data_IF_378155179138
#
_entry.id   IF_378155179138
#
_cell.length_a   1.000
_cell.length_b   1.000
_cell.length_c   1.000
_cell.angle_alpha   90.00
_cell.angle_beta   90.00
_cell.angle_gamma   90.00
#
_symmetry.space_group_name_H-M   'P 1'
#
loop_
_entity.id
_entity.type
_entity.pdbx_description
1 polymer ?
#
# COMPACT_ATOMS: atom_id res chain seq x y z
N UNK A 1 -17.14 -19.85 20.37
CA UNK A 1 -16.72 -19.69 19.34
C UNK A 1 -15.45 -19.65 19.51
N UNK A 2 -14.12 -19.95 19.60
CA UNK A 2 -12.76 -19.84 19.70
C UNK A 2 -12.46 -19.17 18.49
N UNK A 3 -12.21 -17.95 18.24
CA UNK A 3 -11.89 -16.88 17.11
C UNK A 3 -10.55 -17.30 17.02
N UNK A 4 -10.12 -18.13 16.04
CA UNK A 4 -8.82 -18.18 15.70
C UNK A 4 -8.46 -16.68 15.77
N UNK A 5 -7.08 -16.23 16.76
CA UNK A 5 -6.90 -14.90 16.52
C UNK A 5 -5.81 -15.28 14.87
N UNK A 6 -6.19 -14.30 14.54
CA UNK A 6 -5.37 -14.30 12.74
C UNK A 6 -4.43 -13.62 13.08
N UNK A 7 -3.03 -14.56 12.48
CA UNK A 7 -2.08 -13.26 12.18
C UNK A 7 -1.62 -12.27 11.26
N UNK A 8 -1.92 -11.43 10.72
CA UNK A 8 -2.14 -10.65 9.84
C UNK A 8 -0.97 -10.02 9.30
N UNK A 9 -0.99 -9.53 8.02
CA UNK A 9 0.40 -9.23 7.20
C UNK A 9 0.29 -8.10 6.87
N UNK A 10 -1.22 -7.25 6.53
CA UNK A 10 -0.87 -5.83 5.59
C UNK A 10 -0.90 -4.58 6.74
N UNK A 11 -1.04 -3.49 5.86
CA UNK A 11 -1.08 -2.32 6.77
C UNK A 11 -1.45 -1.85 7.89
N UNK A 12 -2.67 -2.40 7.98
CA UNK A 12 -4.50 -1.50 8.83
C UNK A 12 -4.08 -2.65 9.87
N UNK A 13 -3.54 -4.00 9.97
CA UNK A 13 -3.72 -4.38 11.43
C UNK A 13 -2.65 -6.23 11.33
N UNK A 14 -1.73 -5.69 10.65
CA UNK A 14 -0.15 -6.96 10.51
C UNK A 14 1.16 -6.41 10.66
N UNK A 15 2.20 -7.23 10.17
CA UNK A 15 3.10 -7.33 10.10
C UNK A 15 3.78 -6.00 9.78
N UNK A 16 2.87 -5.46 8.33
CA UNK A 16 3.53 -4.78 7.50
C UNK A 16 3.33 -3.11 8.35
N UNK A 17 2.20 -2.70 8.66
CA UNK A 17 2.19 -1.61 9.82
C UNK A 17 2.46 -1.87 11.04
N UNK A 18 3.58 -2.62 11.93
CA UNK A 18 3.99 -2.91 13.03
C UNK A 18 5.23 -2.59 12.41
N UNK A 19 6.14 -3.11 11.64
CA UNK A 19 7.09 -2.90 10.68
C UNK A 19 7.41 -1.35 10.83
N UNK A 20 6.14 -1.14 10.12
CA UNK A 20 6.62 0.54 9.36
C UNK A 20 6.64 1.11 10.51
N UNK A 21 5.95 1.33 11.35
CA UNK A 21 6.16 1.68 12.49
C UNK A 21 7.41 2.44 13.86
N UNK A 22 8.07 0.27 13.82
CA UNK A 22 9.40 0.67 14.41
C UNK A 22 10.56 0.97 13.48
N UNK A 23 10.43 1.35 12.29
CA UNK A 23 11.22 1.75 11.54
C UNK A 23 11.10 3.33 11.63
N UNK A 24 10.50 4.10 12.21
CA UNK A 24 10.49 5.34 12.80
C UNK A 24 11.30 5.64 14.16
N UNK A 25 11.54 4.73 14.58
CA UNK A 25 12.11 4.64 16.04
C UNK A 25 14.02 4.35 15.68
N UNK A 26 14.80 4.52 16.75
CA UNK A 26 16.43 4.15 16.88
C UNK A 26 16.03 2.81 17.35
N UNK A 27 16.63 1.67 16.76
CA UNK A 27 16.36 -0.17 17.15
C UNK A 27 17.66 0.05 17.91
N UNK A 28 17.47 -1.11 18.54
CA UNK A 28 18.58 -1.69 19.26
C UNK A 28 19.48 -2.48 17.97
N UNK A 29 20.62 -2.89 17.83
CA UNK A 29 21.12 -4.10 16.89
C UNK A 29 20.02 -5.10 16.67
N UNK A 30 19.88 -5.43 17.82
CA UNK A 30 18.92 -7.13 17.70
C UNK A 30 17.60 -6.63 17.42
N UNK A 31 17.11 -5.71 17.77
CA UNK A 31 15.52 -5.11 17.24
C UNK A 31 15.64 -5.02 15.61
N UNK A 32 16.79 -4.34 15.06
CA UNK A 32 17.11 -4.50 13.60
C UNK A 32 16.83 -5.56 13.01
N UNK A 33 17.57 -6.50 13.26
CA UNK A 33 18.18 -8.11 12.62
C UNK A 33 16.24 -8.62 12.82
N UNK A 34 15.75 -8.52 13.82
CA UNK A 34 14.65 -8.78 13.89
C UNK A 34 13.05 -8.10 12.97
N UNK A 35 13.70 -6.89 12.81
CA UNK A 35 12.66 -6.08 11.61
C UNK A 35 13.02 -6.47 10.42
N UNK A 36 14.34 -7.00 10.04
CA UNK A 36 14.78 -6.93 8.28
C UNK A 36 14.21 -8.38 8.48
N UNK A 37 14.85 -9.55 9.27
CA UNK A 37 14.48 -11.00 9.34
C UNK A 37 12.89 -10.87 9.22
N UNK A 38 11.88 -10.10 9.68
CA UNK A 38 10.30 -10.28 10.29
C UNK A 38 10.00 -9.79 8.18
N UNK A 39 10.84 -8.54 7.23
CA UNK A 39 10.40 -8.06 6.02
C UNK A 39 10.76 -8.81 4.56
N UNK A 40 12.15 -9.69 5.70
CA UNK A 40 12.85 -10.29 4.41
C UNK A 40 11.81 -12.22 4.34
N UNK A 41 11.36 -12.68 5.53
CA UNK A 41 9.95 -13.64 5.47
C UNK A 41 9.15 -13.35 5.07
N UNK A 42 8.35 -12.06 4.77
CA UNK A 42 7.23 -11.33 3.98
C UNK A 42 7.83 -11.62 2.70
N UNK A 43 9.05 -11.52 2.27
CA UNK A 43 9.44 -10.96 0.83
C UNK A 43 9.49 -12.09 -0.14
N UNK A 44 10.25 -13.20 1.11
CA UNK A 44 9.97 -14.74 0.58
C UNK A 44 8.92 -15.66 0.32
N UNK A 45 7.65 -15.35 0.96
CA UNK A 45 6.76 -15.88 1.65
C UNK A 45 5.33 -15.43 0.58
N UNK A 46 5.65 -14.62 -0.13
CA UNK A 46 4.77 -14.06 -1.46
C UNK A 46 4.08 -14.72 -2.32
N UNK A 47 2.99 -14.42 -2.83
CA UNK A 47 2.48 -15.54 -3.75
C UNK A 47 3.24 -15.41 -5.32
N UNK A 48 2.60 -16.64 -5.94
CA UNK A 48 3.71 -16.63 -7.26
C UNK A 48 3.04 -15.53 -7.92
N UNK A 49 2.05 -14.77 -7.93
CA UNK A 49 1.67 -13.34 -8.55
C UNK A 49 2.71 -12.56 -8.32
N UNK A 50 3.35 -12.50 -7.28
CA UNK A 50 4.38 -11.33 -6.39
C UNK A 50 3.14 -10.79 -5.51
N UNK A 51 1.99 -10.58 -5.26
CA UNK A 51 0.99 -10.77 -4.20
C UNK A 51 1.02 -10.73 -3.05
N UNK A 52 0.71 -10.38 -1.83
CA UNK A 52 0.84 -11.17 -0.41
C UNK A 52 -0.28 -11.39 0.42
N UNK A 53 -0.36 -12.33 1.00
CA UNK A 53 -1.18 -12.70 2.38
C UNK A 53 -2.15 -11.90 2.73
N UNK A 54 -3.32 -11.85 3.08
CA UNK A 54 -4.23 -11.11 3.68
C UNK A 54 -3.10 -11.41 5.52
N UNK A 55 -2.99 -12.76 5.70
CA UNK A 55 -2.73 -13.64 6.88
C UNK A 55 -2.05 -14.65 6.85
N UNK A 56 -1.30 -15.28 7.71
CA UNK A 56 -0.61 -16.06 7.65
C UNK A 56 -1.23 -17.76 7.19
N UNK A 57 -2.34 -18.31 6.92
CA UNK A 57 -2.82 -19.19 6.74
C UNK A 57 -3.76 -19.14 5.69
N UNK A 58 -3.48 -18.05 4.93
CA UNK A 58 -4.37 -17.10 3.50
C UNK A 58 -3.41 -17.82 2.38
N UNK A 59 -4.46 -19.03 2.19
CA UNK A 59 -3.71 -19.38 0.32
C UNK A 59 -4.67 -18.55 -0.43
N UNK A 60 -5.78 -17.59 -0.59
CA UNK A 60 -6.27 -16.81 -1.30
C UNK A 60 -5.70 -15.34 -2.30
N UNK A 61 -5.14 -15.56 -3.14
CA UNK A 61 -4.46 -14.17 -3.63
C UNK A 61 -5.40 -13.74 -4.44
N UNK A 62 -5.71 -12.45 -3.66
CA UNK A 62 -7.55 -11.96 -4.30
C UNK A 62 -7.23 -10.30 -3.91
N UNK A 63 -6.82 -10.05 -2.91
CA UNK A 63 -7.09 -8.81 -1.84
C UNK A 63 -5.46 -7.68 -2.34
N UNK A 64 -5.83 -6.94 -3.08
CA UNK A 64 -4.66 -5.77 -3.17
C UNK A 64 -5.55 -4.47 -3.20
N UNK A 65 -5.44 -4.30 -1.50
CA UNK A 65 -5.84 -2.95 -0.48
C UNK A 65 -4.46 -2.91 0.29
N UNK A 66 -4.29 -1.72 1.14
CA UNK A 66 -3.53 -0.70 2.23
C UNK A 66 -3.51 -1.96 3.22
N UNK A 67 -4.86 -2.39 3.75
CA UNK A 67 -5.22 -3.36 4.64
C UNK A 67 -4.88 -4.39 4.51
N UNK A 68 -4.85 -4.99 2.84
CA UNK A 68 -4.71 -6.58 2.70
C UNK A 68 -3.88 -6.51 1.65
N UNK A 69 -2.50 -7.12 1.27
CA UNK A 69 -1.86 -7.38 0.13
C UNK A 69 -0.40 -6.11 -0.14
N UNK A 70 -0.31 -6.29 -1.62
CA UNK A 70 0.60 -5.77 -2.12
C UNK A 70 0.76 -3.88 -1.54
N UNK A 71 -0.08 -3.42 -2.10
CA UNK A 71 -0.30 -1.83 -1.77
C UNK A 71 0.30 -1.37 -0.38
N UNK A 72 0.13 -1.87 1.09
CA UNK A 72 0.22 -1.85 2.35
C UNK A 72 1.57 -2.01 2.47
N UNK A 73 2.23 -3.37 2.39
CA UNK A 73 3.46 -4.57 2.58
C UNK A 73 4.47 -3.27 1.28
N UNK A 74 4.53 -2.69 0.08
CA UNK A 74 4.95 -2.15 -0.60
C UNK A 74 5.43 -0.17 0.06
N UNK A 75 4.45 0.21 0.91
CA UNK A 75 4.82 1.74 1.71
C UNK A 75 5.63 0.62 2.50
N UNK A 76 5.60 -0.32 2.99
CA UNK A 76 6.61 -0.74 4.48
C UNK A 76 7.67 -0.84 3.87
N UNK A 77 8.08 -2.17 2.98
CA UNK A 77 9.02 -2.03 2.05
C UNK A 77 9.85 -0.55 1.84
N UNK A 78 9.12 0.16 1.06
CA UNK A 78 9.94 1.91 0.67
C UNK A 78 10.42 2.74 1.84
N UNK A 79 9.69 2.60 3.00
CA UNK A 79 10.39 2.65 4.48
C UNK A 79 11.34 1.75 5.06
N UNK A 80 11.52 0.61 4.62
CA UNK A 80 12.84 -0.39 5.01
C UNK A 80 13.71 -0.16 4.28
N UNK A 81 13.80 0.27 2.82
CA UNK A 81 14.79 0.07 2.09
C UNK A 81 15.60 2.26 1.78
N UNK A 82 14.68 3.34 2.90
CA UNK A 82 15.25 3.92 3.03
C UNK A 82 15.98 3.88 4.44
N UNK A 83 15.57 2.97 5.71
CA UNK A 83 16.18 3.15 6.86
C UNK A 83 17.53 2.16 6.40
N UNK A 84 17.23 0.93 5.60
CA UNK A 84 18.61 0.46 5.79
C UNK A 84 19.12 0.52 4.08
N UNK A 85 19.43 1.84 3.54
CA UNK A 85 20.35 1.84 3.05
C UNK A 85 21.21 1.41 1.82
N UNK A 86 21.66 0.13 2.85
CA UNK A 86 22.80 -0.32 2.33
C UNK A 86 22.66 -1.49 1.70
N UNK A 87 20.83 -2.38 2.27
CA UNK A 87 20.60 -3.37 1.57
C UNK A 87 19.21 -3.04 0.40
N UNK A 88 19.75 -3.20 -1.01
CA UNK A 88 19.25 -3.02 -2.29
C UNK A 88 17.90 -3.62 -1.77
N UNK A 89 17.86 -4.79 -1.43
CA UNK A 89 16.55 -5.81 -1.73
C UNK A 89 15.55 -5.47 -1.04
N UNK A 90 15.18 -4.29 -0.52
CA UNK A 90 14.08 -3.51 -0.18
C UNK A 90 13.34 -3.11 -1.08
N UNK A 91 14.25 -2.50 -1.37
CA UNK A 91 13.78 -1.17 -2.76
C UNK A 91 13.59 -2.22 -3.95
N UNK A 92 14.13 -3.36 -4.31
CA UNK A 92 13.55 -4.34 -5.14
C UNK A 92 12.39 -5.15 -5.40
N UNK A 93 11.99 -5.34 -3.91
CA UNK A 93 10.88 -5.78 -3.14
C UNK A 93 10.03 -4.75 -3.38
N UNK A 94 10.09 -3.80 -3.16
CA UNK A 94 9.27 -2.68 -3.25
C UNK A 94 8.95 -2.54 -4.69
N UNK A 95 10.12 -2.61 -5.69
CA UNK A 95 9.16 -2.15 -6.74
C UNK A 95 8.46 -3.40 -7.31
N UNK A 96 9.03 -4.38 -6.94
CA UNK A 96 8.05 -5.51 -7.41
C UNK A 96 6.77 -5.61 -7.55
N UNK A 97 6.57 -5.45 -5.37
CA UNK A 97 5.27 -5.28 -5.34
C UNK A 97 4.48 -4.36 -5.80
N UNK A 98 4.95 -3.00 -6.34
CA UNK A 98 4.27 -2.14 -7.12
C UNK A 98 3.64 -2.74 -8.48
N UNK A 99 4.75 -3.63 -9.18
CA UNK A 99 3.91 -4.07 -10.28
C UNK A 99 2.54 -4.85 -10.20
N UNK A 100 2.51 -5.29 -8.98
CA UNK A 100 1.01 -6.02 -8.77
C UNK A 100 -0.17 -4.93 -9.09
N UNK A 101 0.34 -3.95 -8.13
CA UNK A 101 -0.64 -2.85 -7.95
C UNK A 101 -0.64 -2.19 -9.59
N UNK A 102 0.41 -2.26 -9.82
CA UNK A 102 -0.05 -1.63 -11.34
C UNK A 102 -0.92 -2.80 -12.01
N UNK A 103 -0.95 -3.70 -12.30
CA UNK A 103 -1.48 -4.85 -12.80
C UNK A 103 -3.22 -5.26 -12.50
N UNK A 104 -3.13 -4.66 -10.91
CA UNK A 104 -4.10 -5.35 -10.19
C UNK A 104 -4.77 -4.34 -9.30
N UNK A 105 -4.27 -3.80 -9.19
CA UNK A 105 -4.89 -2.17 -8.01
C UNK A 105 -5.76 -1.36 -8.59
N UNK A 106 -6.03 -1.06 -9.94
CA UNK A 106 -7.56 -0.70 -10.34
C UNK A 106 -8.79 -0.95 -10.07
N UNK A 107 -8.84 -0.86 -8.51
CA UNK A 107 -10.21 -1.46 -8.23
C UNK A 107 -11.28 -1.21 -8.15
N UNK A 108 -12.72 -1.74 -8.02
CA UNK A 108 -13.94 -1.34 -8.34
C UNK A 108 -13.97 -0.57 -6.94
N UNK A 109 -13.38 0.16 -5.79
CA UNK A 109 -13.74 1.11 -4.90
C UNK A 109 -12.93 1.94 -4.85
N UNK A 110 -13.03 3.50 -3.94
CA UNK A 110 -13.09 4.77 -4.58
C UNK A 110 -11.84 4.83 -3.44
N UNK A 111 -11.78 4.33 -2.18
CA UNK A 111 -11.35 5.10 -0.93
C UNK A 111 -10.20 5.16 -0.57
N UNK A 112 -9.50 5.02 0.33
CA UNK A 112 -8.04 5.15 0.84
C UNK A 112 -7.79 3.28 1.40
N UNK A 113 -8.84 2.99 1.93
CA UNK A 113 -8.06 1.62 2.72
C UNK A 113 -7.99 0.74 1.97
N UNK A 114 -8.90 0.60 0.83
CA UNK A 114 -9.05 -1.00 0.53
C UNK A 114 -9.65 -0.13 -1.27
N UNK A 115 -9.06 1.27 -1.57
CA UNK A 115 -9.81 1.69 -3.10
C UNK A 115 -8.51 2.06 -4.09
N UNK A 116 -8.81 2.84 -5.04
CA UNK A 116 -7.84 3.71 -6.04
C UNK A 116 -6.87 4.53 -5.52
N UNK A 117 -7.55 5.14 -4.51
CA UNK A 117 -6.71 6.21 -4.05
C UNK A 117 -5.81 6.03 -2.99
N UNK A 118 -6.18 4.68 -2.63
CA UNK A 118 -4.80 4.27 -1.82
C UNK A 118 -3.80 3.77 -2.21
N UNK A 119 -4.23 2.92 -3.14
CA UNK A 119 -3.23 2.31 -4.34
C UNK A 119 -2.33 3.00 -5.12
N UNK A 120 -2.96 4.53 -5.59
CA UNK A 120 -2.31 5.32 -6.14
C UNK A 120 -0.84 5.67 -5.33
N UNK A 121 -0.96 6.09 -3.86
CA UNK A 121 -0.44 6.02 -3.09
C UNK A 121 1.02 5.32 -2.99
N UNK A 122 0.86 3.82 -3.59
CA UNK A 122 1.82 2.79 -3.85
C UNK A 122 3.29 3.74 -4.78
N UNK A 123 2.76 4.65 -5.91
CA UNK A 123 3.44 4.74 -7.12
C UNK A 123 3.71 6.12 -6.29
N UNK A 124 3.02 6.99 -5.22
CA UNK A 124 3.94 7.97 -5.08
C UNK A 124 4.91 7.76 -4.14
N UNK A 125 5.14 6.77 -3.43
CA UNK A 125 6.29 6.20 -2.47
C UNK A 125 7.19 5.70 -3.53
N UNK A 126 6.95 5.03 -3.98
CA UNK A 126 7.92 4.31 -5.56
C UNK A 126 8.87 5.43 -6.27
N UNK A 127 8.09 6.62 -6.52
CA UNK A 127 8.44 7.95 -6.96
C UNK A 127 9.39 8.56 -6.11
N UNK A 128 8.91 8.78 -5.11
CA UNK A 128 9.87 9.53 -3.90
C UNK A 128 10.96 8.41 -3.65
N UNK A 129 11.06 7.48 -3.55
CA UNK A 129 11.91 5.97 -3.06
C UNK A 129 13.24 6.05 -4.34
N UNK A 130 12.79 5.97 -5.63
CA UNK A 130 13.62 5.36 -6.72
C UNK A 130 14.00 6.79 -8.07
N UNK A 131 13.11 7.71 -7.67
CA UNK A 131 12.92 9.25 -8.66
C UNK A 131 12.32 8.90 -10.08
N UNK A 132 12.57 7.72 -10.17
CA UNK A 132 11.42 6.90 -11.56
C UNK A 132 10.64 7.65 -11.88
N UNK A 133 10.05 8.20 -12.85
CA UNK A 133 9.16 8.68 -13.23
C UNK A 133 8.41 8.24 -14.02
N UNK A 134 8.46 6.98 -14.09
CA UNK A 134 7.33 5.97 -14.61
C UNK A 134 6.51 5.54 -13.23
N UNK A 135 6.92 5.90 -12.66
CA UNK A 135 5.80 5.61 -11.02
C UNK A 135 5.39 6.97 -10.92
N UNK A 136 5.33 8.21 -10.93
CA UNK A 136 5.09 9.06 -11.02
C UNK A 136 3.70 8.91 -12.17
N UNK A 137 3.80 8.76 -12.85
CA UNK A 137 2.89 8.61 -14.16
C UNK A 137 1.83 7.40 -14.13
N UNK A 138 2.17 6.69 -13.27
CA UNK A 138 1.07 5.51 -12.66
C UNK A 138 0.35 6.21 -11.77
N UNK A 139 0.62 6.72 -10.58
CA UNK A 139 0.33 7.42 -9.63
C UNK A 139 -0.71 8.37 -10.48
N UNK A 140 -0.14 9.55 -11.41
CA UNK A 140 -1.23 10.18 -12.15
C UNK A 140 -2.34 9.36 -13.11
N UNK A 141 -1.91 8.11 -13.79
CA UNK A 141 -3.07 6.92 -14.21
C UNK A 141 -4.26 7.02 -12.97
N UNK A 142 -3.81 6.62 -12.17
CA UNK A 142 -4.77 6.14 -11.47
C UNK A 142 -5.81 6.99 -10.69
N UNK A 143 -5.03 8.57 -10.68
CA UNK A 143 -6.03 9.64 -10.19
C UNK A 143 -6.71 10.46 -11.03
N UNK A 144 -6.31 10.34 -12.27
CA UNK A 144 -6.87 10.67 -13.74
C UNK A 144 -8.19 9.66 -13.87
N UNK A 145 -8.06 8.61 -13.53
CA UNK A 145 -8.92 7.15 -13.66
C UNK A 145 -10.19 8.14 -12.84
N UNK A 146 -9.56 7.80 -11.46
CA UNK A 146 -10.40 8.95 -10.89
C UNK A 146 -11.38 9.75 -10.90
N UNK A 147 -10.75 10.89 -11.66
CA UNK A 147 -11.56 12.02 -11.81
C UNK A 147 -12.26 11.81 -13.01
N UNK A 148 -12.08 10.88 -13.88
CA UNK A 148 -12.91 10.72 -15.48
C UNK A 148 -14.16 9.67 -14.67
N UNK A 149 -13.78 8.42 -14.19
CA UNK A 149 -14.42 7.42 -14.09
C UNK A 149 -15.14 6.74 -12.83
N UNK A 150 -14.80 7.58 -11.90
CA UNK A 150 -15.29 7.59 -10.29
C UNK A 150 -16.67 7.45 -9.98
N UNK A 151 -17.02 9.15 -10.66
CA UNK A 151 -18.44 9.20 -10.74
C UNK A 151 -19.54 8.53 -11.49
N UNK A 152 -19.36 7.90 -12.98
CA UNK A 152 -20.18 7.56 -13.85
C UNK A 152 -20.48 5.79 -13.11
N UNK A 153 -19.08 5.45 -12.87
CA UNK A 153 -18.99 3.47 -12.42
C UNK A 153 -19.98 3.75 -10.70
N UNK A 154 -19.59 4.70 -10.16
CA UNK A 154 -20.53 4.53 -8.93
C UNK A 154 -21.97 4.90 -8.83
N UNK A 155 -22.19 5.77 -9.41
CA UNK A 155 -23.80 6.26 -10.22
C UNK A 155 -24.53 4.39 -10.61
N UNK A 156 -23.57 3.87 -11.45
CA UNK A 156 -23.84 2.77 -11.94
C UNK A 156 -23.47 1.71 -11.32
N UNK A 157 -23.79 1.99 -9.94
CA UNK A 157 -23.30 0.37 -9.19
C UNK A 157 -22.41 -0.14 -9.50
N UNK A 158 -21.44 -0.14 -10.56
CA UNK A 158 -20.25 -0.81 -11.20
C UNK A 158 -18.73 -0.75 -10.08
N UNK A 159 -18.64 0.46 -9.14
CA UNK A 159 -18.23 1.29 -8.19
C UNK A 159 -18.51 1.71 -6.88
N UNK A 160 -17.70 0.58 -5.76
CA UNK A 160 -18.21 0.57 -4.60
C UNK A 160 -17.98 2.44 -3.97
N UNK A 161 -18.71 3.53 -3.55
CA UNK A 161 -17.92 4.86 -3.01
C UNK A 161 -17.87 4.63 -1.85
N UNK A 162 -17.89 3.80 -1.21
CA UNK A 162 -17.88 3.44 0.63
C UNK A 162 -18.80 3.49 1.08
N UNK A 163 -19.28 2.20 2.81
CA UNK A 163 -19.98 2.66 3.14
C UNK A 163 -20.46 4.39 3.94
N UNK A 164 -19.61 4.43 4.24
CA UNK A 164 -19.19 6.12 4.53
C UNK A 164 -18.58 7.16 3.12
N UNK A 165 -20.01 7.41 2.32
CA UNK A 165 -19.11 7.63 0.56
C UNK A 165 -18.68 8.97 1.28
N UNK A 166 -18.45 9.79 2.05
CA UNK A 166 -17.20 11.20 2.64
C UNK A 166 -16.20 10.61 3.55
N UNK A 167 -16.20 10.14 4.20
CA UNK A 167 -15.19 9.38 4.81
C UNK A 167 -13.81 9.54 4.23
N UNK A 168 -12.77 9.71 5.02
CA UNK A 168 -11.38 9.39 4.50
C UNK A 168 -11.17 8.25 4.27
N UNK A 169 -11.03 7.21 5.00
CA UNK A 169 -10.83 5.73 4.95
C UNK A 169 -11.88 5.11 3.50
N UNK A 170 -12.75 5.38 3.62
CA UNK A 170 -13.52 4.63 2.51
C UNK A 170 -14.45 5.74 1.33
N UNK A 171 -14.05 6.60 1.43
CA UNK A 171 -15.11 7.71 0.14
C UNK A 171 -14.55 8.37 0.00
N UNK A 172 -15.26 9.31 -0.64
CA UNK A 172 -14.35 10.60 -1.55
C UNK A 172 -13.53 11.70 -1.32
N UNK A 173 -13.48 11.71 0.36
CA UNK A 173 -12.61 12.42 1.00
C UNK A 173 -11.25 11.98 0.80
N UNK A 174 -10.79 10.60 0.88
CA UNK A 174 -9.87 9.95 0.68
C UNK A 174 -9.46 10.01 -0.80
N UNK A 175 -9.89 10.54 -1.58
CA UNK A 175 -10.31 11.06 -3.18
C UNK A 175 -9.78 11.99 -3.70
N UNK A 176 -9.88 13.05 -2.81
CA UNK A 176 -9.79 14.67 -2.87
C UNK A 176 -8.53 14.75 -1.81
N UNK A 177 -8.08 14.27 -0.98
CA UNK A 177 -6.71 13.98 -0.44
C UNK A 177 -5.63 13.45 -1.47
N UNK A 178 -5.49 12.86 -1.75
CA UNK A 178 -4.90 11.76 -2.98
C UNK A 178 -4.36 13.15 -4.18
N UNK A 179 -5.59 13.85 -4.20
CA UNK A 179 -5.60 14.78 -5.85
C UNK A 179 -4.79 16.33 -5.03
N UNK A 180 -4.72 16.43 -3.74
CA UNK A 180 -3.85 17.53 -3.03
C UNK A 180 -2.82 17.24 -2.95
N UNK A 181 -2.69 15.61 -2.49
CA UNK A 181 -0.93 15.52 -2.73
C UNK A 181 -0.29 15.21 -4.00
N UNK A 182 -1.23 14.83 -5.31
CA UNK A 182 -0.44 14.80 -6.43
C UNK A 182 -0.44 16.62 -7.02
N UNK A 183 -0.23 17.23 -6.50
CA UNK A 183 0.14 18.99 -6.56
C UNK A 183 1.73 18.39 -6.10
N UNK A 184 1.75 18.06 -5.36
CA UNK A 184 3.46 18.68 -4.23
C UNK A 184 3.61 16.82 -4.18
N UNK A 185 4.16 15.95 -5.60
CA UNK A 185 4.26 14.65 -5.47
C UNK A 185 5.46 14.26 -4.54
N UNK A 186 6.30 14.91 -4.66
CA UNK A 186 7.57 14.06 -3.60
C UNK A 186 7.52 14.63 -1.78
N UNK A 187 6.33 15.61 -1.69
CA UNK A 187 5.88 15.92 -0.15
C UNK A 187 4.70 14.97 -0.01
N UNK A 188 3.95 13.87 -0.97
CA UNK A 188 2.59 13.34 -0.68
C UNK A 188 3.12 12.43 0.40
N UNK A 189 2.57 11.84 1.00
CA UNK A 189 1.98 11.03 2.37
C UNK A 189 1.05 10.33 2.45
N UNK A 190 0.99 8.71 2.47
CA UNK A 190 0.01 7.93 2.61
C UNK A 190 -0.62 8.49 4.06
N UNK A 191 -2.27 9.48 4.16
CA UNK A 191 -2.90 9.55 5.23
C UNK A 191 -2.42 8.85 6.11
N UNK A 192 -1.97 8.68 7.43
CA UNK A 192 -2.04 8.40 8.41
C UNK A 192 -1.74 6.88 8.73
N UNK A 193 -0.44 6.85 7.61
CA UNK A 193 0.51 6.08 7.67
C UNK A 193 2.08 6.65 7.74
N UNK A 194 2.03 7.17 6.58
CA UNK A 194 3.59 7.53 6.23
C UNK A 194 3.60 8.79 6.93
N UNK A 195 4.70 9.22 7.77
CA UNK A 195 5.36 10.11 8.47
C UNK A 195 6.05 11.60 8.27
#
# INVERSE_FOLDING_TARGET
MNGMEKKFWGGAHGLAGIMHVLMHFQLSKEAEEDVKGTLHYMIEHQFPSGNYPSSEESSIDRLVHWCHGAPGITLTLCKAAQVFAEENDFQEAAVDAGEVVWNRGLLRRVGICHGISGNAYVFLALHRLTGDRKHLYRAKAFASFLLDQAYPLISAGQMHGGDHPYSLFEGLAGTAHLWFDMVRPLEAKFPAYEL
#
